data_IF_914524450143
#
_entry.id   IF_914524450143
#
_cell.length_a   1.000
_cell.length_b   1.000
_cell.length_c   1.000
_cell.angle_alpha   90.00
_cell.angle_beta   90.00
_cell.angle_gamma   90.00
#
_symmetry.space_group_name_H-M   'P 1'
#
loop_
_entity.id
_entity.type
_entity.pdbx_description
1 polymer ?
#
# COMPACT_ATOMS: atom_id res chain seq x y z
N UNK A 1 12.42 -20.91 -4.48
CA UNK A 1 12.86 -20.02 -3.77
C UNK A 1 12.82 -18.49 -4.98
N UNK A 2 12.48 -17.52 -4.82
CA UNK A 2 12.62 -16.30 -6.42
C UNK A 2 14.03 -15.78 -5.95
N UNK A 3 14.39 -15.77 -7.30
CA UNK A 3 16.30 -15.71 -7.17
C UNK A 3 16.06 -14.44 -6.68
N UNK A 4 17.67 -13.63 -6.15
CA UNK A 4 18.16 -12.44 -6.09
C UNK A 4 18.69 -12.01 -7.17
N UNK A 5 18.56 -12.12 -8.45
CA UNK A 5 19.62 -11.56 -9.76
C UNK A 5 20.09 -10.03 -9.84
N UNK A 6 18.85 -9.57 -9.28
CA UNK A 6 19.45 -7.88 -9.97
C UNK A 6 20.43 -7.62 -8.64
N UNK A 7 21.16 -6.22 -9.34
CA UNK A 7 22.29 -5.64 -8.18
C UNK A 7 21.85 -4.85 -7.52
N UNK A 8 20.69 -3.89 -7.78
CA UNK A 8 19.85 -3.37 -6.81
C UNK A 8 19.65 -4.11 -5.59
N UNK A 9 19.40 -5.44 -5.22
CA UNK A 9 19.27 -6.51 -4.32
C UNK A 9 20.34 -6.01 -2.86
N UNK A 10 21.30 -6.00 -3.72
CA UNK A 10 22.44 -6.18 -3.09
C UNK A 10 22.87 -4.91 -2.53
N UNK A 11 22.04 -4.01 -2.14
CA UNK A 11 22.01 -2.71 -1.32
C UNK A 11 21.68 -2.94 -0.06
N UNK A 12 21.64 -1.63 0.74
CA UNK A 12 20.71 -1.69 2.01
C UNK A 12 19.69 -1.34 2.07
N UNK A 13 18.99 -1.05 0.77
CA UNK A 13 17.47 -1.65 0.26
C UNK A 13 17.19 -2.60 -0.49
N UNK A 14 18.41 -3.17 -0.33
CA UNK A 14 17.90 -4.62 -1.64
C UNK A 14 16.58 -5.12 -0.77
N UNK A 15 16.64 -5.63 0.45
CA UNK A 15 15.89 -6.76 0.85
C UNK A 15 14.18 -6.02 0.53
N UNK A 16 13.94 -4.61 1.14
CA UNK A 16 12.61 -4.18 0.47
C UNK A 16 12.59 -4.29 -0.90
N UNK A 17 13.30 -3.77 -1.38
CA UNK A 17 12.82 -3.83 -2.84
C UNK A 17 12.58 -5.24 -3.59
N UNK A 18 13.39 -6.02 -3.49
CA UNK A 18 13.42 -7.81 -3.83
C UNK A 18 12.14 -8.19 -3.47
N UNK A 19 11.62 -7.69 -1.71
CA UNK A 19 10.25 -8.03 -1.27
C UNK A 19 8.79 -7.66 -2.12
N UNK A 20 8.96 -6.13 -2.47
CA UNK A 20 8.13 -6.09 -3.39
C UNK A 20 8.28 -6.11 -4.81
N UNK A 21 9.42 -6.51 -5.29
CA UNK A 21 9.31 -7.70 -6.64
C UNK A 21 8.57 -8.68 -6.71
N UNK A 22 9.13 -9.88 -5.39
CA UNK A 22 8.15 -10.66 -5.31
C UNK A 22 6.43 -10.38 -5.13
N UNK A 23 6.07 -9.46 -4.34
CA UNK A 23 4.70 -8.84 -3.83
C UNK A 23 4.11 -9.04 -5.17
N UNK A 24 4.48 -7.96 -5.99
CA UNK A 24 4.21 -7.74 -7.28
C UNK A 24 4.13 -8.35 -8.55
N UNK A 25 5.10 -9.58 -8.54
CA UNK A 25 4.98 -10.94 -8.97
C UNK A 25 3.62 -11.47 -9.10
N UNK A 26 3.34 -11.74 -7.27
CA UNK A 26 1.65 -12.82 -7.17
C UNK A 26 1.09 -11.56 -7.63
N UNK A 27 1.20 -10.78 -7.43
CA UNK A 27 -0.38 -9.81 -8.17
C UNK A 27 -0.57 -9.64 -9.64
N UNK A 28 0.51 -9.74 -10.61
CA UNK A 28 0.77 -9.61 -11.41
C UNK A 28 -0.04 -11.50 -12.33
N UNK A 29 0.49 -12.11 -11.37
CA UNK A 29 -0.69 -13.62 -11.66
C UNK A 29 -1.65 -13.77 -10.95
N UNK A 30 -2.24 -12.65 -10.59
CA UNK A 30 -3.25 -12.29 -10.32
C UNK A 30 -4.41 -12.88 -8.75
N UNK A 31 -2.97 -13.58 -7.71
CA UNK A 31 -2.93 -13.51 -6.19
C UNK A 31 -3.15 -11.63 -5.83
N UNK A 32 -4.98 -11.60 -4.85
CA UNK A 32 -5.17 -10.37 -4.63
C UNK A 32 -4.67 -10.85 -2.73
N UNK A 33 -3.22 -10.23 -2.35
CA UNK A 33 -2.02 -10.63 -1.21
C UNK A 33 -2.55 -8.93 -0.52
N UNK A 34 -3.11 -9.26 0.79
CA UNK A 34 -2.81 -7.74 1.75
C UNK A 34 -1.78 -7.55 1.26
N UNK A 35 -0.73 -6.14 2.14
CA UNK A 35 0.48 -5.61 1.98
C UNK A 35 0.49 -5.51 3.40
N UNK A 36 1.47 -5.84 4.16
CA UNK A 36 1.94 -5.58 5.60
C UNK A 36 3.62 -5.38 5.26
N UNK A 37 3.55 -4.51 6.74
CA UNK A 37 5.24 -4.44 6.87
C UNK A 37 5.65 -3.83 7.95
N UNK A 38 6.96 -3.72 8.66
CA UNK A 38 7.02 -3.80 10.09
C UNK A 38 8.28 -3.37 9.88
N UNK A 39 9.02 -1.76 10.85
CA UNK A 39 10.09 -1.23 10.51
C UNK A 39 11.21 -1.90 10.99
N UNK A 40 11.14 -2.91 11.82
CA UNK A 40 12.56 -4.01 12.10
C UNK A 40 13.17 -3.32 13.38
N UNK A 41 12.89 -1.92 13.49
CA UNK A 41 13.58 -1.03 14.63
C UNK A 41 13.73 -2.31 15.99
N UNK A 42 15.34 -1.72 16.16
CA UNK A 42 15.79 -2.93 17.49
C UNK A 42 16.76 -3.90 16.77
N UNK A 43 16.37 -3.98 15.41
CA UNK A 43 16.97 -4.98 14.65
C UNK A 43 17.71 -4.99 13.20
N UNK A 44 16.99 -3.96 12.84
CA UNK A 44 17.83 -3.08 11.58
C UNK A 44 18.07 -1.57 12.38
N UNK A 45 18.92 -0.75 11.35
CA UNK A 45 19.32 0.46 11.89
C UNK A 45 18.04 1.41 11.03
N UNK A 46 16.68 1.01 11.27
CA UNK A 46 15.50 1.54 11.08
C UNK A 46 14.97 2.63 11.67
N UNK A 47 14.54 3.82 11.81
CA UNK A 47 13.66 4.07 13.26
C UNK A 47 12.40 3.79 13.17
N UNK A 48 11.65 4.08 14.23
CA UNK A 48 10.51 3.56 14.85
C UNK A 48 9.64 4.51 13.92
N UNK A 49 8.78 3.39 13.18
CA UNK A 49 7.64 3.84 12.00
C UNK A 49 7.93 4.55 11.24
N UNK A 50 9.27 3.88 10.55
CA UNK A 50 9.33 4.21 9.14
C UNK A 50 8.39 3.21 8.11
N UNK A 51 8.43 2.31 8.40
CA UNK A 51 7.06 1.26 7.62
C UNK A 51 6.05 2.04 8.29
N UNK A 52 5.03 2.52 7.30
CA UNK A 52 3.45 2.56 7.57
C UNK A 52 2.33 1.80 6.69
N UNK A 53 1.70 1.29 7.51
CA UNK A 53 0.18 0.49 7.21
C UNK A 53 -0.90 1.43 7.42
N UNK A 54 -2.17 1.70 6.39
CA UNK A 54 -2.44 2.60 6.64
C UNK A 54 -3.79 1.48 6.20
N UNK A 55 -4.95 1.18 7.03
CA UNK A 55 -5.81 -0.06 6.92
C UNK A 55 -7.46 0.94 7.21
N UNK A 56 -7.93 1.08 5.81
CA UNK A 56 -9.22 1.40 5.59
C UNK A 56 -10.55 1.04 6.88
N UNK A 57 -10.88 1.64 8.08
CA UNK A 57 -12.02 0.70 8.94
C UNK A 57 -13.12 1.35 9.34
N UNK A 58 -13.89 0.71 9.29
CA UNK A 58 -15.32 1.42 9.54
C UNK A 58 -15.78 1.68 10.74
N UNK A 59 -15.93 2.92 11.61
CA UNK A 59 -16.35 3.21 12.70
C UNK A 59 -17.53 2.43 12.95
N UNK A 60 -17.40 2.24 14.40
CA UNK A 60 -16.35 2.71 15.34
C UNK A 60 -14.99 1.53 15.43
N UNK A 61 -14.29 2.09 15.54
CA UNK A 61 -12.66 1.04 15.92
C UNK A 61 -12.87 -0.07 16.41
N UNK A 62 -12.20 -1.30 16.10
CA UNK A 62 -11.95 -2.61 17.00
C UNK A 62 -10.92 -3.16 15.86
N UNK A 63 -9.86 -4.15 16.93
CA UNK A 63 -8.92 -4.53 16.50
C UNK A 63 -9.88 -5.69 15.49
N UNK A 64 -10.71 -6.32 15.57
CA UNK A 64 -11.13 -7.33 14.45
C UNK A 64 -11.49 -6.81 13.58
N UNK A 65 -12.43 -5.55 13.35
CA UNK A 65 -12.97 -4.88 12.09
C UNK A 65 -11.19 -4.05 11.52
N UNK A 66 -10.24 -3.75 12.68
CA UNK A 66 -9.10 -3.18 11.54
C UNK A 66 -8.04 -4.71 10.98
N UNK A 67 -8.52 -5.77 11.43
CA UNK A 67 -7.83 -6.88 11.19
C UNK A 67 -8.40 -7.53 9.90
N UNK A 68 -9.79 -7.61 10.06
CA UNK A 68 -10.73 -8.16 8.63
C UNK A 68 -10.51 -7.24 7.10
N UNK A 69 -10.68 -5.58 8.08
CA UNK A 69 -10.11 -4.97 6.76
C UNK A 69 -8.81 -5.45 6.27
N UNK A 70 -7.83 -5.31 7.06
CA UNK A 70 -6.26 -5.76 6.36
C UNK A 70 -6.06 -7.06 5.45
N UNK A 71 -7.01 -8.46 6.12
CA UNK A 71 -7.16 -9.74 5.26
C UNK A 71 -7.54 -9.22 3.83
N UNK A 72 -8.68 -7.94 4.07
CA UNK A 72 -9.36 -7.77 2.96
C UNK A 72 -8.36 -6.82 1.73
N UNK A 73 -7.16 -7.08 2.12
CA UNK A 73 -6.40 -5.77 1.07
C UNK A 73 -7.20 -4.12 1.24
N UNK A 74 -7.58 -4.25 1.97
CA UNK A 74 -8.29 -2.39 2.36
C UNK A 74 -7.61 -1.80 3.23
N UNK A 75 -5.84 -1.69 2.49
CA UNK A 75 -4.83 -1.05 2.87
C UNK A 75 -3.79 -0.71 1.99
N UNK A 76 -2.91 0.26 2.21
CA UNK A 76 -1.51 0.45 1.77
C UNK A 76 -0.41 0.36 2.84
N UNK A 77 0.73 0.16 2.38
CA UNK A 77 1.86 0.86 2.99
C UNK A 77 2.35 1.36 2.43
N UNK A 78 3.37 2.71 3.28
CA UNK A 78 4.16 4.03 2.74
C UNK A 78 5.43 4.07 3.68
N UNK A 79 6.42 4.81 2.90
CA UNK A 79 7.69 4.90 3.99
C UNK A 79 7.60 6.81 2.88
N UNK A 80 6.63 7.38 2.16
CA UNK A 80 6.61 8.52 1.91
C UNK A 80 5.23 9.08 2.20
N UNK A 81 4.89 10.37 1.43
CA UNK A 81 3.47 11.14 2.08
C UNK A 81 2.56 10.11 1.70
N UNK A 82 1.72 10.57 1.86
CA UNK A 82 0.13 9.97 2.34
C UNK A 82 -0.65 10.57 0.63
N UNK A 83 -0.90 9.52 0.05
CA UNK A 83 -1.89 9.91 -1.39
C UNK A 83 -2.85 9.26 -1.15
N UNK A 84 -4.27 9.87 -1.38
CA UNK A 84 -5.51 9.10 -1.42
C UNK A 84 -6.11 9.47 -3.37
N UNK A 85 -5.77 8.32 -3.91
CA UNK A 85 -6.38 8.04 -5.15
C UNK A 85 -7.54 7.05 -5.14
N UNK A 86 -8.19 7.86 -6.17
CA UNK A 86 -9.54 7.17 -6.18
C UNK A 86 -9.61 6.87 -7.82
N UNK A 87 -10.65 5.41 -8.37
CA UNK A 87 -10.20 5.58 -9.78
C UNK A 87 -12.06 4.73 -10.05
N UNK A 88 -12.42 5.70 -11.09
CA UNK A 88 -13.99 5.88 -11.06
C UNK A 88 -14.73 5.66 -9.18
N UNK A 89 -14.24 6.87 -8.92
CA UNK A 89 -14.46 6.53 -7.20
C UNK A 89 -14.60 5.84 -6.26
N UNK A 90 -13.38 4.63 -6.99
CA UNK A 90 -13.20 3.58 -5.85
C UNK A 90 -11.70 3.68 -5.36
N UNK A 91 -12.03 3.46 -4.06
CA UNK A 91 -10.21 3.64 -3.40
C UNK A 91 -9.36 2.44 -3.61
N UNK A 92 -8.15 2.48 -2.94
CA UNK A 92 -7.19 1.45 -2.86
C UNK A 92 -7.71 0.15 -2.51
N UNK A 93 -7.09 -0.94 -3.15
CA UNK A 93 -8.03 -2.21 -2.81
C UNK A 93 -9.09 -2.63 -3.28
N UNK A 94 -10.28 -1.46 -3.86
CA UNK A 94 -11.29 -1.84 -4.72
C UNK A 94 -10.94 -2.94 -6.12
N UNK A 95 -11.91 -3.53 -6.03
CA UNK A 95 -12.06 -4.34 -7.43
C UNK A 95 -13.00 -3.78 -8.49
N UNK A 96 -12.33 -2.97 -9.55
CA UNK A 96 -13.49 -2.69 -10.59
C UNK A 96 -13.54 -3.83 -11.72
N UNK A 97 -14.98 -3.43 -11.85
CA UNK A 97 -16.00 -4.26 -12.83
C UNK A 97 -15.90 -3.92 -14.11
N UNK A 98 -15.33 -3.75 -15.30
CA UNK A 98 -15.90 -3.42 -16.72
C UNK A 98 -15.96 -4.58 -17.45
N UNK A 99 -17.62 -4.12 -17.70
CA UNK A 99 -18.23 -4.62 -18.88
C UNK A 99 -17.98 -4.39 -20.52
N UNK A 100 -17.49 -5.37 -21.16
CA UNK A 100 -16.92 -5.61 -22.69
C UNK A 100 -15.50 -5.34 -22.98
N UNK A 101 -15.48 -5.38 -24.25
CA UNK A 101 -13.86 -5.53 -24.80
C UNK A 101 -13.04 -4.76 -25.39
N UNK A 102 -13.65 -3.58 -25.31
CA UNK A 102 -13.08 -2.14 -26.41
C UNK A 102 -12.44 -1.10 -25.31
N UNK A 103 -11.36 -0.20 -25.36
CA UNK A 103 -10.46 0.52 -24.62
C UNK A 103 -11.36 1.07 -24.26
N UNK A 104 -11.07 1.02 -22.45
CA UNK A 104 -12.15 2.01 -21.42
C UNK A 104 -11.00 3.10 -21.07
N UNK A 105 -11.69 3.97 -20.50
CA UNK A 105 -11.24 5.48 -20.20
C UNK A 105 -11.34 4.77 -18.33
N UNK A 106 -10.20 5.06 -17.51
CA UNK A 106 -10.92 5.49 -16.13
C UNK A 106 -10.18 7.02 -15.77
N UNK A 107 -11.56 7.10 -14.55
CA UNK A 107 -11.07 8.31 -13.56
C UNK A 107 -10.47 8.29 -13.31
N UNK A 108 -8.80 9.14 -13.02
CA UNK A 108 -8.44 9.24 -11.73
C UNK A 108 -8.84 10.11 -11.15
N UNK A 109 -8.50 10.54 -9.64
CA UNK A 109 -8.49 11.78 -8.44
C UNK A 109 -7.64 11.13 -7.70
N UNK A 110 -6.27 12.73 -7.49
CA UNK A 110 -5.54 12.28 -6.64
C UNK A 110 -5.94 13.61 -5.61
N UNK A 111 -5.34 13.01 -4.14
CA UNK A 111 -5.77 13.89 -3.30
C UNK A 111 -4.40 13.82 -2.35
N UNK A 112 -3.31 15.13 -2.84
CA UNK A 112 -2.21 14.88 -1.45
C UNK A 112 -2.97 15.63 -0.20
N UNK A 113 -2.56 14.20 0.70
CA UNK A 113 -3.29 15.26 2.33
C UNK A 113 -1.95 15.04 3.14
N UNK A 114 -1.71 16.41 3.29
CA UNK A 114 -0.60 16.63 4.54
C UNK A 114 -0.61 15.78 5.68
N UNK A 115 0.17 15.17 6.34
CA UNK A 115 -0.20 14.70 7.85
C UNK A 115 -0.09 15.41 8.81
N UNK A 116 -0.05 16.94 8.71
CA UNK A 116 -0.51 17.98 9.21
C UNK A 116 -1.49 19.01 8.50
N UNK A 117 -2.67 18.66 8.63
CA UNK A 117 -3.42 20.18 7.95
C UNK A 117 -3.50 21.52 8.42
N UNK A 118 -2.79 22.52 7.06
CA UNK A 118 -2.71 24.19 7.83
C UNK A 118 -4.32 23.91 8.56
N UNK A 119 -4.30 24.56 9.88
CA UNK A 119 -5.74 25.04 10.61
C UNK A 119 -6.12 26.53 10.20
N UNK A 120 -5.40 27.05 10.41
CA UNK A 120 -4.94 28.82 9.72
C UNK A 120 -4.07 28.91 9.12
N UNK A 121 -4.14 29.70 7.82
CA UNK A 121 -2.72 31.07 8.28
C UNK A 121 -3.72 32.33 8.76
N UNK A 122 -2.68 32.73 9.80
CA UNK A 122 -3.27 33.95 10.04
C UNK A 122 -2.24 35.19 9.36
#
# INVERSE_FOLDING_TARGET
MILKERPEFNTVAGMPLWAMDVYYRFLNCGFRLPVSGGSASGVMASPLGYNRLYVKVSRPFSVNRWLSALKAGRNFATNGPMIFLTVNGQEPGASLRFAGRKGKRASCACTPKPHRPLRSIA
#
